data_IF_800626106349
#
_entry.id   IF_800626106349
#
_cell.length_a   1.000
_cell.length_b   1.000
_cell.length_c   1.000
_cell.angle_alpha   90.00
_cell.angle_beta   90.00
_cell.angle_gamma   90.00
#
_symmetry.space_group_name_H-M   'P 1'
#
loop_
_entity.id
_entity.type
_entity.pdbx_description
1 polymer ?
#
# COMPACT_ATOMS: atom_id res chain seq x y z
N UNK A 1 -20.59 4.99 -25.58
CA UNK A 1 -20.26 4.22 -24.79
C UNK A 1 -18.82 3.71 -24.81
N UNK A 2 -18.81 3.21 -26.16
CA UNK A 2 -17.34 2.68 -26.77
C UNK A 2 -16.27 4.62 -26.58
N UNK A 3 -16.56 5.64 -26.92
CA UNK A 3 -16.11 6.56 -26.79
C UNK A 3 -16.03 7.16 -25.04
N UNK A 4 -17.09 6.69 -24.08
CA UNK A 4 -16.39 6.94 -22.47
C UNK A 4 -15.05 5.58 -22.09
N UNK A 5 -15.62 4.48 -22.74
CA UNK A 5 -14.44 3.35 -22.25
C UNK A 5 -13.00 3.96 -22.89
N UNK A 6 -13.42 4.50 -23.98
CA UNK A 6 -11.65 5.18 -24.00
C UNK A 6 -11.17 6.02 -23.48
N UNK A 7 -11.69 6.95 -23.10
CA UNK A 7 -11.54 8.45 -22.15
C UNK A 7 -10.91 7.53 -21.07
N UNK A 8 -11.79 6.54 -20.25
CA UNK A 8 -11.38 5.92 -18.89
C UNK A 8 -10.19 5.21 -18.63
N UNK A 9 -10.17 4.65 -19.77
CA UNK A 9 -8.62 3.84 -20.31
C UNK A 9 -7.53 4.91 -20.43
N UNK A 10 -7.88 5.87 -21.18
CA UNK A 10 -6.54 6.54 -21.65
C UNK A 10 -6.62 7.48 -20.28
N UNK A 11 -6.93 7.69 -19.57
CA UNK A 11 -7.29 8.62 -18.03
C UNK A 11 -6.38 7.61 -16.94
N UNK A 12 -6.05 6.17 -17.35
CA UNK A 12 -6.04 5.29 -16.27
C UNK A 12 -4.51 5.17 -16.87
N UNK A 13 -3.93 5.12 -18.09
CA UNK A 13 -2.81 4.54 -19.31
C UNK A 13 -2.06 5.89 -18.65
N UNK A 14 -2.05 7.23 -19.00
CA UNK A 14 -1.41 8.25 -18.53
C UNK A 14 -1.30 8.72 -16.93
N UNK A 15 -2.44 8.28 -15.74
CA UNK A 15 -2.10 7.97 -14.37
C UNK A 15 -0.78 7.46 -14.50
N UNK A 16 -0.99 6.01 -14.37
CA UNK A 16 -0.05 5.09 -14.55
C UNK A 16 1.36 5.19 -15.18
N UNK A 17 1.54 5.83 -16.52
CA UNK A 17 2.46 6.73 -16.77
C UNK A 17 3.15 7.44 -16.08
N UNK A 18 2.21 8.52 -15.83
CA UNK A 18 3.09 9.70 -15.02
C UNK A 18 3.27 9.20 -13.47
N UNK A 19 2.83 8.45 -13.30
CA UNK A 19 3.23 7.57 -11.84
C UNK A 19 4.93 7.30 -11.88
N UNK A 20 4.93 6.07 -13.12
CA UNK A 20 5.94 5.84 -13.20
C UNK A 20 7.27 6.91 -13.62
N UNK A 21 6.70 8.02 -14.14
CA UNK A 21 7.80 9.21 -14.14
C UNK A 21 8.64 9.24 -12.72
N UNK A 22 7.53 9.32 -11.57
CA UNK A 22 7.47 10.08 -10.24
C UNK A 22 8.31 9.01 -9.73
N UNK A 23 8.42 7.67 -9.94
CA UNK A 23 8.72 6.95 -9.56
C UNK A 23 10.37 7.20 -8.65
N UNK A 24 11.13 7.21 -7.80
CA UNK A 24 11.71 6.84 -6.75
C UNK A 24 12.99 5.86 -6.76
N UNK A 25 13.29 5.30 -7.13
CA UNK A 25 14.02 3.63 -7.35
C UNK A 25 14.73 3.75 -5.82
N UNK A 26 15.68 4.75 -5.57
CA UNK A 26 15.96 4.54 -3.90
C UNK A 26 15.39 4.75 -3.26
N UNK A 27 13.89 4.78 -3.38
CA UNK A 27 12.72 5.29 -2.46
C UNK A 27 12.48 3.63 -2.58
N UNK A 28 11.99 3.13 -3.50
CA UNK A 28 11.43 1.98 -4.02
C UNK A 28 12.47 0.57 -2.98
N UNK A 29 13.36 0.62 -3.59
CA UNK A 29 14.75 -0.54 -3.24
C UNK A 29 14.55 -0.15 -1.59
N UNK A 30 14.60 1.02 -0.36
CA UNK A 30 14.34 1.11 0.35
C UNK A 30 13.27 0.09 1.35
N UNK A 31 12.10 0.56 0.71
CA UNK A 31 10.91 0.35 0.97
C UNK A 31 10.78 -0.92 0.89
N UNK A 32 11.12 -2.01 -0.10
CA UNK A 32 11.24 -3.11 -0.03
C UNK A 32 12.50 -4.09 0.91
N UNK A 33 13.55 -3.13 0.92
CA UNK A 33 14.27 -3.54 2.42
C UNK A 33 13.82 -4.01 3.39
N UNK A 34 12.92 -2.67 4.23
CA UNK A 34 12.33 -2.30 4.91
C UNK A 34 11.46 -3.31 5.53
N UNK A 35 10.45 -3.32 4.24
CA UNK A 35 9.72 -5.13 4.48
C UNK A 35 10.28 -6.00 4.28
N UNK A 36 11.24 -6.71 3.81
CA UNK A 36 11.97 -7.85 3.69
C UNK A 36 12.37 -8.03 5.69
N UNK A 37 13.04 -6.97 6.10
CA UNK A 37 13.54 -6.88 7.50
C UNK A 37 12.25 -7.20 8.75
N UNK A 38 10.94 -6.92 8.24
CA UNK A 38 10.00 -6.73 9.37
C UNK A 38 9.62 -7.77 9.51
N UNK A 39 9.13 -8.02 11.29
CA UNK A 39 8.48 -9.18 11.68
C UNK A 39 6.91 -8.87 11.35
N UNK A 40 6.48 -7.66 11.01
CA UNK A 40 4.89 -7.12 11.30
C UNK A 40 4.66 -6.07 10.27
N UNK A 41 3.47 -6.45 9.45
CA UNK A 41 3.57 -5.65 7.95
C UNK A 41 2.35 -5.36 8.71
N UNK A 42 1.67 -3.81 8.76
CA UNK A 42 0.63 -3.50 9.02
C UNK A 42 0.42 -2.57 7.83
N UNK A 43 -1.38 -2.68 7.14
CA UNK A 43 -2.28 -1.44 5.94
C UNK A 43 -2.64 -0.76 6.36
N UNK A 44 -2.80 0.48 6.25
CA UNK A 44 -3.74 1.44 7.04
C UNK A 44 -4.44 2.25 5.37
N UNK A 45 -5.95 2.29 5.58
CA UNK A 45 -5.93 3.99 4.65
C UNK A 45 -7.67 3.49 4.93
N UNK A 46 -8.65 4.60 4.91
CA UNK A 46 -9.95 4.50 5.11
C UNK A 46 -10.49 4.57 3.50
N UNK A 47 -11.79 4.57 3.54
CA UNK A 47 -13.01 4.36 2.42
C UNK A 47 -12.04 3.69 0.91
N UNK A 48 -11.88 4.38 0.23
CA UNK A 48 -11.24 4.02 -1.72
C UNK A 48 -9.93 3.78 -1.28
N UNK A 49 -8.77 3.99 -0.16
CA UNK A 49 -7.71 3.45 0.06
C UNK A 49 -7.52 2.52 1.03
N UNK A 50 -8.70 2.24 1.52
CA UNK A 50 -8.91 0.95 2.68
C UNK A 50 -8.75 0.02 1.65
N UNK A 51 -9.42 -0.22 0.18
CA UNK A 51 -9.75 -0.84 -0.14
C UNK A 51 -8.52 -1.29 -0.87
N UNK A 52 -7.45 -0.24 -1.06
CA UNK A 52 -6.08 -0.68 -1.24
C UNK A 52 -5.49 -1.66 -0.35
N UNK A 53 -5.72 -0.52 1.06
CA UNK A 53 -5.10 -2.00 2.01
C UNK A 53 -5.24 -3.08 2.49
N UNK A 54 -6.86 -3.62 1.92
CA UNK A 54 -7.10 -4.87 2.05
C UNK A 54 -6.63 -5.90 0.96
N UNK A 55 -6.02 -4.95 -0.11
CA UNK A 55 -5.72 -5.77 -1.65
C UNK A 55 -4.04 -6.06 -1.40
N UNK A 56 -3.42 -5.11 -0.70
CA UNK A 56 -2.02 -5.16 -0.20
C UNK A 56 -2.45 -6.51 0.73
N UNK A 57 -2.65 -6.69 2.24
CA UNK A 57 -2.95 -7.59 2.89
C UNK A 57 -2.96 -8.80 2.20
N UNK A 58 -4.09 -9.14 1.14
CA UNK A 58 -4.35 -10.28 0.66
C UNK A 58 -3.64 -11.02 -0.36
N UNK A 59 -2.56 -9.92 -0.87
CA UNK A 59 -1.27 -10.21 -1.64
C UNK A 59 -0.27 -10.84 -0.50
N UNK A 60 0.06 -9.52 0.50
CA UNK A 60 1.17 -9.74 1.71
C UNK A 60 1.18 -11.29 2.55
N UNK A 61 -0.10 -11.77 2.67
CA UNK A 61 -0.41 -12.95 3.10
C UNK A 61 0.31 -14.03 2.37
N UNK A 62 0.76 -14.27 1.14
CA UNK A 62 1.52 -14.89 0.46
C UNK A 62 3.06 -15.38 1.41
N UNK A 63 3.49 -13.81 1.05
CA UNK A 63 4.89 -13.74 1.72
C UNK A 63 5.12 -14.76 3.19
N UNK A 64 4.19 -14.51 3.71
CA UNK A 64 4.45 -15.76 4.89
C UNK A 64 4.41 -14.34 6.31
N UNK A 65 5.05 -13.62 5.88
CA UNK A 65 5.45 -12.22 7.24
C UNK A 65 3.36 -12.04 7.72
N UNK A 66 4.05 -11.86 9.13
CA UNK A 66 2.98 -11.34 9.61
C UNK A 66 1.97 -10.21 9.07
N UNK A 67 0.79 -10.41 8.77
CA UNK A 67 0.28 -9.04 8.27
C UNK A 67 -1.05 -8.71 8.54
N UNK A 68 -1.61 -7.91 8.42
CA UNK A 68 -2.83 -7.45 8.76
C UNK A 68 -3.30 -6.13 7.97
N UNK A 69 -4.62 -5.59 7.57
CA UNK A 69 -5.36 -4.21 6.86
C UNK A 69 -5.95 -4.18 7.77
N UNK A 70 -6.06 -2.93 8.56
CA UNK A 70 -7.31 -1.76 8.76
C UNK A 70 -7.81 -0.59 8.36
N UNK A 71 -9.11 -0.81 8.35
CA UNK A 71 -9.55 0.04 6.97
C UNK A 71 -10.21 1.18 7.97
N UNK A 72 -10.55 0.73 9.54
CA UNK A 72 -11.31 1.77 10.74
C UNK A 72 -10.43 2.35 11.29
N UNK A 73 -10.14 3.43 11.91
CA UNK A 73 -9.34 4.30 12.12
C UNK A 73 -9.17 3.91 13.61
N UNK A 74 -10.03 3.53 14.67
CA UNK A 74 -9.87 3.33 15.30
C UNK A 74 -9.20 1.86 15.73
N UNK A 75 -8.99 1.08 15.01
CA UNK A 75 -8.60 -0.11 14.81
C UNK A 75 -6.81 0.12 14.30
N UNK A 76 -6.82 1.37 13.87
CA UNK A 76 -5.39 1.47 13.32
C UNK A 76 -5.04 2.29 14.31
N UNK A 77 -5.43 2.61 15.22
CA UNK A 77 -4.74 3.22 16.82
C UNK A 77 -4.86 2.01 17.38
N UNK A 78 -5.28 1.20 18.00
CA UNK A 78 -5.44 -0.26 18.55
C UNK A 78 -4.07 -1.06 17.94
N UNK A 79 -3.94 -1.05 16.19
CA UNK A 79 -3.04 -2.02 15.75
C UNK A 79 -1.88 -1.29 15.91
N UNK A 80 -1.54 -0.13 15.72
CA UNK A 80 -0.13 0.82 16.02
C UNK A 80 0.04 1.09 17.54
N UNK A 81 -1.05 0.79 18.30
CA UNK A 81 -0.43 0.81 19.61
C UNK A 81 0.57 -1.03 20.31
N UNK A 82 0.42 -1.41 19.59
CA UNK A 82 1.00 -2.75 19.30
C UNK A 82 1.97 -3.10 18.57
N UNK A 83 2.45 -1.89 18.00
CA UNK A 83 4.19 -2.45 16.67
C UNK A 83 5.21 -2.22 17.76
N UNK A 84 6.52 -2.50 17.09
CA UNK A 84 7.69 -2.36 18.11
C UNK A 84 8.59 -2.20 16.30
N UNK A 85 9.87 -1.84 16.61
CA UNK A 85 10.49 -1.03 16.13
C UNK A 85 11.24 -1.89 15.15
N UNK A 86 10.41 -3.23 14.76
CA UNK A 86 10.47 -4.76 13.74
C UNK A 86 9.13 -4.42 13.37
N UNK A 87 8.59 -3.64 13.25
CA UNK A 87 7.29 -3.45 12.40
C UNK A 87 7.47 -2.28 11.21
N UNK A 88 6.39 -2.32 10.07
CA UNK A 88 6.34 -1.23 9.07
C UNK A 88 5.01 -1.40 9.59
N UNK A 89 4.36 0.27 8.98
CA UNK A 89 3.10 0.20 8.15
C UNK A 89 3.02 1.27 7.43
N UNK A 90 1.93 0.78 5.83
CA UNK A 90 2.09 1.36 4.68
C UNK A 90 0.64 1.91 5.01
N UNK A 91 0.88 3.20 5.04
CA UNK A 91 -0.01 4.43 5.88
C UNK A 91 -0.70 4.50 4.03
N UNK A 92 -1.75 4.51 3.55
CA UNK A 92 -2.21 4.83 2.32
C UNK A 92 -3.38 5.71 2.02
N UNK A 93 -3.06 6.96 1.15
CA UNK A 93 -4.04 8.18 1.60
C UNK A 93 -3.76 9.19 0.40
N UNK A 94 -4.50 9.49 -0.42
CA UNK A 94 -4.56 9.95 -2.00
C UNK A 94 -4.22 11.33 -1.50
N UNK A 95 -5.13 11.91 -0.57
CA UNK A 95 -4.62 13.14 -0.34
C UNK A 95 -3.98 13.41 0.91
N UNK A 96 -3.56 12.49 1.48
CA UNK A 96 -2.55 12.03 2.92
C UNK A 96 -2.82 13.42 3.65
N UNK A 97 -3.93 13.76 3.92
CA UNK A 97 -4.77 15.03 5.48
C UNK A 97 -5.40 14.08 6.03
N UNK A 98 -5.59 12.54 5.69
CA UNK A 98 -6.92 11.63 6.81
C UNK A 98 -5.91 11.82 8.31
N UNK A 99 -7.08 12.79 9.35
CA UNK A 99 -6.65 12.79 10.67
C UNK A 99 -6.28 11.39 11.01
N UNK A 100 -7.43 10.72 10.96
CA UNK A 100 -7.47 9.51 11.80
C UNK A 100 -6.38 8.75 11.53
N UNK A 101 -5.77 8.37 10.51
CA UNK A 101 -5.06 7.78 9.76
C UNK A 101 -3.45 8.60 10.57
N UNK A 102 -3.39 9.81 10.58
CA UNK A 102 -2.18 10.42 10.98
C UNK A 102 -1.96 10.01 12.05
N UNK A 103 -2.59 10.41 12.99
CA UNK A 103 -3.04 9.70 14.32
C UNK A 103 -2.62 8.46 14.76
N UNK A 104 -2.77 7.30 14.25
CA UNK A 104 -2.83 5.65 14.35
C UNK A 104 -1.23 5.94 13.95
N UNK A 105 -0.87 6.81 12.52
CA UNK A 105 0.66 6.93 12.10
C UNK A 105 1.99 7.41 13.14
N UNK A 106 1.64 8.42 13.75
CA UNK A 106 2.59 9.06 14.74
C UNK A 106 2.77 8.15 15.51
N UNK A 107 1.22 7.11 16.56
CA UNK A 107 1.51 6.16 17.48
C UNK A 107 2.26 5.14 16.68
N UNK A 108 2.38 4.79 15.76
CA UNK A 108 3.18 3.53 15.24
C UNK A 108 4.66 4.48 15.14
N UNK A 109 5.32 5.45 14.69
CA UNK A 109 6.40 5.96 14.85
C UNK A 109 7.03 6.04 16.23
N UNK A 110 6.19 6.30 17.31
CA UNK A 110 6.33 6.43 18.54
C UNK A 110 6.65 5.28 19.03
N UNK A 111 6.00 4.12 18.47
CA UNK A 111 6.46 2.59 18.74
C UNK A 111 7.59 2.09 18.17
N UNK A 112 8.44 2.95 17.59
CA UNK A 112 9.48 2.55 16.36
C UNK A 112 9.14 1.77 15.25
N UNK A 113 8.02 1.73 14.86
CA UNK A 113 7.73 1.25 13.59
C UNK A 113 7.94 2.24 12.89
N UNK A 114 8.53 1.62 11.25
CA UNK A 114 8.92 2.49 10.19
C UNK A 114 7.46 2.46 9.22
N UNK A 115 7.29 3.65 8.44
CA UNK A 115 6.08 4.19 7.84
C UNK A 115 6.59 4.14 5.93
N UNK A 116 5.76 3.57 5.62
CA UNK A 116 5.87 3.66 4.46
C UNK A 116 4.34 4.33 4.10
N UNK A 117 4.70 5.52 3.05
CA UNK A 117 3.42 6.62 2.53
C UNK A 117 3.46 5.99 1.29
N UNK A 118 2.01 5.74 0.58
CA UNK A 118 1.61 5.64 -0.45
C UNK A 118 0.68 7.16 -0.50
N UNK A 119 1.00 7.98 -1.45
CA UNK A 119 0.16 9.38 -1.35
C UNK A 119 0.06 10.12 -2.90
N UNK A 120 -0.69 10.98 -2.82
CA UNK A 120 -0.02 11.63 -4.55
C UNK A 120 0.15 13.09 -4.20
N UNK A 121 0.38 13.42 -3.17
CA UNK A 121 0.56 14.91 -2.43
C UNK A 121 2.08 15.13 -1.58
N UNK A 122 3.00 15.63 -2.65
CA UNK A 122 4.27 15.52 -1.80
C UNK A 122 4.38 16.91 -0.44
N UNK A 123 3.54 17.69 -0.45
CA UNK A 123 3.58 18.02 1.13
C UNK A 123 2.48 17.77 2.12
N UNK A 124 1.99 17.09 1.61
CA UNK A 124 0.82 16.64 2.04
C UNK A 124 1.49 16.34 3.68
N UNK A 125 0.48 16.08 4.69
CA UNK A 125 1.06 15.73 5.95
C UNK A 125 1.42 14.30 6.26
N UNK A 126 1.06 13.55 5.45
CA UNK A 126 1.10 11.96 5.81
C UNK A 126 2.49 11.90 5.30
N UNK A 127 3.19 12.87 3.64
CA UNK A 127 4.23 12.53 3.45
C UNK A 127 5.16 13.19 4.47
N UNK A 128 5.36 14.27 5.34
CA UNK A 128 6.68 14.77 5.50
C UNK A 128 6.66 13.65 7.45
N UNK A 129 5.18 13.16 7.79
CA UNK A 129 5.27 12.07 8.84
C UNK A 129 5.98 10.38 7.98
N UNK A 130 5.91 10.36 7.23
CA UNK A 130 6.39 9.19 6.95
C UNK A 130 8.17 8.99 6.44
N UNK A 131 8.49 7.52 6.62
CA UNK A 131 10.25 7.31 6.57
C UNK A 131 10.50 7.37 5.31
N UNK A 132 9.56 6.80 4.52
CA UNK A 132 9.70 6.78 3.18
C UNK A 132 8.22 7.11 2.53
N UNK A 133 8.44 8.02 1.64
CA UNK A 133 7.12 8.29 0.21
C UNK A 133 7.46 7.59 -0.74
N UNK A 134 6.16 6.98 -1.32
CA UNK A 134 6.27 6.62 -3.15
C UNK A 134 4.83 7.83 -3.47
N UNK A 135 5.07 8.12 -4.29
CA UNK A 135 4.02 9.26 -5.20
C UNK A 135 3.06 8.29 -6.12
N UNK A 136 2.20 8.83 -6.16
CA UNK A 136 1.06 8.84 -7.07
C UNK A 136 0.61 9.85 -8.03
N UNK A 137 0.86 9.85 -9.29
CA UNK A 137 0.09 11.22 -9.98
C UNK A 137 -1.14 11.78 -9.78
N UNK A 138 -1.16 13.47 -9.29
CA UNK A 138 -2.31 14.19 -9.41
C UNK A 138 -2.25 14.77 -10.73
N UNK A 139 -3.18 14.12 -11.63
CA UNK A 139 -3.34 15.17 -12.41
C UNK A 139 -4.86 15.66 -12.43
N UNK A 140 -5.44 16.51 -11.36
CA UNK A 140 -6.60 17.04 -11.42
C UNK A 140 -6.93 17.33 -13.03
N UNK A 141 -8.27 16.90 -13.72
CA UNK A 141 -8.55 17.54 -14.62
C UNK A 141 -10.15 17.63 -13.89
N UNK A 142 -10.85 18.25 -13.93
CA UNK A 142 -11.85 18.99 -13.46
C UNK A 142 -13.48 18.15 -13.42
N UNK A 143 -13.55 16.63 -14.26
CA UNK A 143 -14.65 16.22 -14.24
C UNK A 143 -14.11 14.91 -13.53
N UNK A 144 -14.67 14.88 -12.29
CA UNK A 144 -15.09 13.64 -11.36
C UNK A 144 -14.85 12.33 -11.55
N UNK A 145 -14.06 12.12 -12.35
CA UNK A 145 -13.26 10.31 -12.41
C UNK A 145 -11.96 10.21 -11.60
N UNK A 146 -11.91 10.71 -10.80
CA UNK A 146 -10.73 11.23 -10.25
C UNK A 146 -10.15 10.04 -9.29
N UNK A 147 -11.05 9.54 -8.48
CA UNK A 147 -10.81 8.23 -7.73
C UNK A 147 -10.01 7.30 -8.00
N UNK A 148 -10.25 6.69 -9.44
CA UNK A 148 -10.11 5.37 -9.97
C UNK A 148 -8.77 4.98 -10.90
N UNK A 149 -8.16 6.18 -11.31
CA UNK A 149 -6.99 6.29 -11.83
C UNK A 149 -5.57 6.34 -10.61
N UNK A 150 -5.91 6.87 -9.86
CA UNK A 150 -5.06 7.51 -8.72
C UNK A 150 -4.72 6.00 -7.65
N UNK A 151 -6.27 4.93 -7.75
CA UNK A 151 -6.27 3.90 -7.07
C UNK A 151 -5.69 2.77 -8.24
N UNK A 152 -6.06 2.51 -9.11
CA UNK A 152 -5.09 2.07 -10.29
C UNK A 152 -3.44 2.11 -9.52
N UNK A 153 -2.74 3.34 -9.89
CA UNK A 153 -1.84 4.02 -9.83
C UNK A 153 -1.06 3.11 -8.10
N UNK A 154 -1.90 3.81 -6.77
CA UNK A 154 -1.61 2.73 -5.69
C UNK A 154 -1.47 1.19 -6.05
N UNK A 155 -2.67 0.69 -6.73
CA UNK A 155 -2.79 -0.55 -6.22
C UNK A 155 -1.21 -1.64 -7.30
N UNK A 156 -0.31 -0.53 -8.10
CA UNK A 156 0.36 -0.80 -9.07
C UNK A 156 1.66 -0.51 -8.06
N UNK A 157 1.65 0.16 -7.20
CA UNK A 157 2.27 0.09 -6.24
C UNK A 157 2.66 -1.00 -5.26
N UNK A 158 1.28 -1.44 -4.62
CA UNK A 158 1.29 -2.67 -3.54
C UNK A 158 2.44 -3.62 -4.37
N UNK A 159 1.89 -3.86 -5.73
CA UNK A 159 1.91 -4.76 -6.69
C UNK A 159 3.65 -4.67 -6.66
N UNK A 160 4.33 -3.61 -7.63
CA UNK A 160 5.40 -3.47 -7.23
C UNK A 160 6.54 -4.09 -6.08
N UNK A 161 5.79 -3.63 -4.85
CA UNK A 161 6.12 -3.46 -3.51
C UNK A 161 6.49 -5.19 -3.51
N UNK A 162 5.22 -5.83 -3.73
CA UNK A 162 4.91 -7.63 -3.11
C UNK A 162 5.94 -8.16 -4.33
N UNK A 163 5.81 -7.73 -5.29
CA UNK A 163 7.07 -8.05 -6.52
C UNK A 163 8.30 -8.17 -5.99
N UNK A 164 9.11 -7.23 -5.62
CA UNK A 164 10.01 -6.95 -5.11
C UNK A 164 10.34 -7.72 -4.17
N UNK A 165 9.70 -7.63 -2.68
CA UNK A 165 9.91 -8.35 -1.53
C UNK A 165 9.84 -9.58 -2.06
N UNK A 166 8.75 -10.30 -3.05
CA UNK A 166 8.82 -11.75 -3.19
C UNK A 166 10.36 -12.25 -3.95
N UNK A 167 10.38 -11.67 -4.75
CA UNK A 167 12.04 -12.08 -5.40
C UNK A 167 12.83 -12.27 -4.34
N UNK A 168 13.12 -11.22 -3.05
CA UNK A 168 13.90 -11.31 -2.18
C UNK A 168 13.78 -12.58 -1.57
N UNK A 169 12.54 -13.20 -1.33
CA UNK A 169 12.01 -14.50 -0.55
C UNK A 169 11.45 -15.73 -1.05
N UNK A 170 12.13 -15.74 -2.49
CA UNK A 170 11.76 -16.56 -3.69
C UNK A 170 10.83 -17.89 -3.00
N UNK A 171 12.22 -18.60 -2.54
CA UNK A 171 11.63 -20.20 -1.60
C UNK A 171 10.42 -20.53 -0.82
N UNK A 172 10.65 -19.23 -0.10
CA UNK A 172 9.89 -19.53 1.45
C UNK A 172 8.38 -18.93 0.60
N UNK A 173 8.27 -17.90 -0.29
CA UNK A 173 6.71 -17.64 -0.72
C UNK A 173 6.24 -18.85 -1.85
N UNK A 174 7.41 -19.74 -2.68
CA UNK A 174 6.71 -21.05 -3.30
C UNK A 174 6.21 -22.20 -2.17
N UNK A 175 7.23 -22.31 -1.37
CA UNK A 175 6.36 -23.27 0.01
C UNK A 175 5.67 -22.63 0.67
N UNK A 176 5.12 -21.89 0.77
CA UNK A 176 3.69 -20.91 1.44
C UNK A 176 2.78 -20.82 0.57
N UNK A 177 2.53 -20.85 -0.77
CA UNK A 177 1.74 -20.71 -1.94
C UNK A 177 1.48 -21.86 -1.66
N UNK A 178 2.56 -23.12 -2.25
CA UNK A 178 1.70 -24.50 -2.06
C UNK A 178 1.24 -25.11 -0.50
N UNK A 179 1.50 -24.72 0.84
CA UNK A 179 0.81 -24.98 1.81
C UNK A 179 -0.70 -23.95 1.82
N UNK A 180 -0.85 -22.60 1.07
CA UNK A 180 -2.40 -22.26 0.87
C UNK A 180 -3.05 -22.96 -0.29
N UNK A 181 -2.35 -23.41 -1.28
CA UNK A 181 -3.25 -23.77 -2.50
C UNK A 181 -3.58 -25.24 -1.67
N UNK A 182 -2.61 -26.17 -1.04
CA UNK A 182 -3.07 -27.19 -0.40
C UNK A 182 -4.45 -27.34 0.56
N UNK A 183 -4.14 -26.14 1.51
CA UNK A 183 -5.05 -25.90 2.22
C UNK A 183 -6.77 -25.55 1.67
N UNK A 184 -6.78 -24.53 0.48
CA UNK A 184 -8.24 -23.80 -0.25
C UNK A 184 -8.53 -25.15 -0.80
N UNK A 185 -7.61 -26.34 -1.64
CA UNK A 185 -8.62 -27.19 -2.25
C UNK A 185 -8.98 -28.02 -1.73
N UNK A 186 -9.12 -28.08 -0.16
CA UNK A 186 -9.76 -28.60 0.88
C UNK A 186 -11.44 -27.77 0.94
N UNK A 187 -11.51 -27.00 0.55
CA UNK A 187 -12.63 -26.31 0.56
C UNK A 187 -13.54 -26.43 -0.62
N UNK A 188 -13.11 -26.94 -1.75
CA UNK A 188 -13.41 -27.20 -3.15
C UNK A 188 -14.94 -28.39 -3.21
N UNK A 189 -15.61 -28.61 -3.59
CA UNK A 189 -16.83 -29.56 -3.43
C UNK A 189 -16.53 -29.93 -5.24
#
# INVERSE_FOLDING_TARGET
MVTVAKKVFHSHITGLQNTLHLLNDTALEQAVKVLQEASRIEFYGNGGSGIIAMDAYHKFMRTGISCIAHTDSHFQIMGAGLLSENSVVIGISHSGSNKGLLEALEIARARGAKIIAITSYQKSALSQLADITLYTSTREMEFRTEASSSRLAQLSLIDTLYVGLSLQRQEEKLKNLQSIRETISMKRI
#
